data_IF_365118330178
#
_entry.id   IF_365118330178
#
_cell.length_a   1.000
_cell.length_b   1.000
_cell.length_c   1.000
_cell.angle_alpha   90.00
_cell.angle_beta   90.00
_cell.angle_gamma   90.00
#
_symmetry.space_group_name_H-M   'P 1'
#
loop_
_entity.id
_entity.type
_entity.pdbx_description
1 polymer ?
#
# COMPACT_ATOMS: atom_id res chain seq x y z
N UNK A 1 19.47 43.78 7.39
CA UNK A 1 20.03 44.75 9.10
C UNK A 1 19.93 43.92 9.58
N UNK A 2 20.71 44.23 11.04
CA UNK A 2 20.61 43.61 11.76
C UNK A 2 19.90 44.30 13.22
N UNK A 3 18.90 43.72 14.28
CA UNK A 3 18.39 43.91 15.47
C UNK A 3 19.29 44.49 16.42
N UNK A 4 18.17 45.07 17.71
CA UNK A 4 18.80 45.85 18.72
C UNK A 4 19.75 44.60 19.89
N UNK A 5 19.58 43.26 19.50
CA UNK A 5 20.13 41.93 19.86
C UNK A 5 21.11 41.19 18.61
N UNK A 6 21.61 41.34 17.35
CA UNK A 6 22.08 41.16 16.58
C UNK A 6 21.99 40.32 15.75
N UNK A 7 20.78 39.82 15.57
CA UNK A 7 20.02 39.02 14.74
C UNK A 7 19.57 39.60 13.47
N UNK A 8 20.01 38.39 12.24
CA UNK A 8 19.92 39.23 10.76
C UNK A 8 18.39 39.24 10.47
N UNK A 9 18.00 40.79 10.35
CA UNK A 9 16.53 41.15 9.45
C UNK A 9 16.81 40.79 8.42
N UNK A 10 16.04 39.83 8.15
CA UNK A 10 15.33 39.70 6.50
C UNK A 10 14.58 41.43 6.06
N UNK A 11 14.85 42.14 4.89
CA UNK A 11 14.19 42.72 4.70
C UNK A 11 13.13 43.22 3.21
N UNK A 12 12.49 43.00 3.51
CA UNK A 12 11.31 42.94 2.31
C UNK A 12 11.00 44.05 1.84
N UNK A 13 11.76 44.49 0.91
CA UNK A 13 11.93 45.84 -0.09
C UNK A 13 10.48 45.38 -0.96
N UNK A 14 9.18 46.20 -1.02
CA UNK A 14 8.00 46.43 -1.92
C UNK A 14 8.87 47.28 -2.98
N UNK A 15 9.17 46.29 -4.62
CA UNK A 15 9.73 46.87 -5.80
C UNK A 15 8.25 47.96 -5.87
N UNK A 16 8.72 49.14 -6.29
CA UNK A 16 7.41 50.26 -7.18
C UNK A 16 6.38 49.99 -8.20
N UNK A 17 6.68 48.60 -8.79
CA UNK A 17 6.42 48.17 -9.90
C UNK A 17 6.81 46.58 -10.26
N UNK A 18 5.79 45.72 -9.93
CA UNK A 18 6.19 44.40 -10.77
C UNK A 18 6.66 44.64 -11.98
N UNK A 19 7.59 44.41 -12.66
CA UNK A 19 7.51 43.90 -14.41
C UNK A 19 7.84 42.47 -14.87
N UNK A 20 7.14 42.43 -15.22
CA UNK A 20 6.91 41.23 -16.38
C UNK A 20 8.29 41.06 -17.21
N UNK A 21 9.02 40.06 -16.73
CA UNK A 21 10.34 40.26 -17.54
C UNK A 21 10.34 38.59 -18.54
N UNK A 22 10.54 38.24 -19.48
CA UNK A 22 10.52 37.59 -21.01
C UNK A 22 11.83 36.85 -21.08
N UNK A 23 12.01 35.53 -20.88
CA UNK A 23 13.17 35.00 -21.17
C UNK A 23 13.05 34.26 -22.32
N UNK A 24 13.86 34.52 -23.36
CA UNK A 24 14.03 33.06 -24.21
C UNK A 24 14.84 32.03 -24.02
N UNK A 25 14.25 30.75 -23.91
CA UNK A 25 14.97 29.23 -23.22
C UNK A 25 14.97 28.51 -24.57
N UNK A 26 15.63 27.53 -24.88
CA UNK A 26 15.97 27.07 -25.54
C UNK A 26 15.93 25.63 -24.98
N UNK A 27 15.50 24.73 -25.68
CA UNK A 27 15.22 23.46 -25.42
C UNK A 27 16.52 22.82 -25.50
N UNK A 28 17.12 21.64 -24.58
CA UNK A 28 18.94 21.39 -24.86
C UNK A 28 18.80 20.50 -25.84
N UNK A 29 17.72 19.75 -26.87
CA UNK A 29 17.65 18.80 -28.24
C UNK A 29 17.61 19.67 -29.14
N UNK A 30 17.73 21.54 -28.88
CA UNK A 30 17.89 22.68 -30.36
C UNK A 30 19.34 22.88 -29.81
N UNK A 31 20.03 22.30 -28.83
CA UNK A 31 21.23 22.78 -28.55
C UNK A 31 22.51 21.64 -29.53
N UNK A 32 23.29 21.85 -30.11
CA UNK A 32 24.41 20.52 -29.96
C UNK A 32 25.80 20.75 -29.14
N UNK A 33 26.56 20.00 -28.78
CA UNK A 33 27.81 20.04 -28.10
C UNK A 33 27.16 19.80 -26.30
N UNK A 34 26.03 19.85 -26.10
CA UNK A 34 25.42 19.28 -24.65
C UNK A 34 25.47 18.08 -24.73
N UNK A 35 25.78 17.33 -23.42
CA UNK A 35 26.04 16.55 -23.01
C UNK A 35 24.62 15.35 -22.79
N UNK A 36 24.45 14.46 -22.76
CA UNK A 36 22.94 13.80 -23.02
C UNK A 36 21.98 14.14 -21.88
N UNK A 37 21.11 14.12 -21.78
CA UNK A 37 20.12 14.64 -20.46
C UNK A 37 19.93 13.20 -19.96
N UNK A 38 20.62 12.98 -18.29
CA UNK A 38 20.63 11.82 -18.03
C UNK A 38 18.88 11.87 -17.00
N UNK A 39 18.06 11.46 -17.71
CA UNK A 39 16.86 11.24 -17.05
C UNK A 39 17.00 10.35 -15.70
N UNK A 40 16.69 11.09 -14.21
CA UNK A 40 16.52 10.30 -13.26
C UNK A 40 15.52 9.23 -13.84
N UNK A 41 15.76 7.96 -13.12
CA UNK A 41 14.78 7.76 -13.04
C UNK A 41 14.10 6.90 -11.99
N UNK A 42 13.14 7.09 -12.11
CA UNK A 42 12.12 7.47 -11.29
C UNK A 42 12.34 5.84 -10.12
N UNK A 43 13.22 6.36 -8.96
CA UNK A 43 12.96 5.48 -7.97
C UNK A 43 12.16 4.45 -6.92
N UNK A 44 10.89 5.46 -7.37
CA UNK A 44 9.48 4.71 -6.47
C UNK A 44 8.78 4.64 -7.19
N UNK A 45 7.68 3.64 -6.42
CA UNK A 45 6.41 3.23 -7.92
C UNK A 45 5.69 4.31 -7.58
N UNK A 46 5.10 5.24 -8.57
CA UNK A 46 3.87 5.99 -8.48
C UNK A 46 2.47 5.90 -7.87
N UNK A 47 2.26 4.66 -8.27
CA UNK A 47 0.87 3.95 -7.04
C UNK A 47 0.90 4.20 -5.58
N UNK A 48 2.08 3.60 -5.25
CA UNK A 48 2.40 3.91 -3.61
C UNK A 48 2.63 5.32 -3.60
N UNK A 49 3.68 6.09 -3.86
CA UNK A 49 3.75 7.16 -3.55
C UNK A 49 2.34 8.14 -3.90
N UNK A 50 1.44 8.21 -4.58
CA UNK A 50 0.18 8.77 -4.72
C UNK A 50 -0.51 8.47 -3.48
N UNK A 51 -1.35 7.30 -3.14
CA UNK A 51 -1.99 6.56 -1.96
C UNK A 51 -0.66 7.59 -0.71
N UNK A 52 -0.01 7.19 -0.52
CA UNK A 52 1.13 7.94 0.26
C UNK A 52 0.74 9.33 1.04
N UNK A 53 0.43 10.22 -0.38
CA UNK A 53 0.08 11.97 -0.45
C UNK A 53 -0.84 11.76 0.05
N UNK A 54 -2.02 11.17 -0.31
CA UNK A 54 -3.60 10.60 0.32
C UNK A 54 -3.63 10.54 1.96
N UNK A 55 -2.98 9.96 2.02
CA UNK A 55 -2.88 9.38 3.65
C UNK A 55 -2.13 10.50 4.39
N UNK A 56 -0.92 11.08 4.19
CA UNK A 56 -0.11 12.20 4.69
C UNK A 56 -1.19 13.32 4.57
N UNK A 57 -1.67 13.59 3.54
CA UNK A 57 -2.90 14.66 3.10
C UNK A 57 -3.65 14.89 4.60
N UNK A 58 -4.17 13.55 5.30
CA UNK A 58 -4.96 13.47 6.32
C UNK A 58 -6.70 14.20 5.86
N UNK A 59 -6.66 13.93 4.21
CA UNK A 59 -8.37 14.39 3.89
C UNK A 59 -8.94 13.18 4.11
N UNK A 60 -10.28 13.33 4.66
CA UNK A 60 -11.00 12.33 4.81
C UNK A 60 -11.39 12.05 3.39
N UNK A 61 -11.65 10.95 2.72
CA UNK A 61 -11.85 10.03 1.66
C UNK A 61 -13.12 8.82 1.61
N UNK A 62 -13.85 9.50 1.14
CA UNK A 62 -15.26 8.63 1.32
C UNK A 62 -15.40 7.50 -0.32
N UNK A 63 -15.82 6.51 -0.43
CA UNK A 63 -15.84 5.74 -0.92
C UNK A 63 -17.13 4.83 -1.10
N UNK A 64 -17.71 4.96 -2.69
CA UNK A 64 -19.47 4.03 -2.58
C UNK A 64 -20.53 5.03 -2.87
N UNK A 65 -20.29 6.35 -2.62
CA UNK A 65 -21.51 7.58 -2.71
C UNK A 65 -21.28 8.38 -3.78
N UNK A 66 -22.34 7.79 -4.72
CA UNK A 66 -22.79 8.54 -5.95
C UNK A 66 -21.39 8.12 -6.87
N UNK A 67 -21.76 7.57 -8.40
CA UNK A 67 -20.95 7.67 -9.77
C UNK A 67 -20.31 8.79 -9.65
N UNK A 68 -20.01 9.63 -8.78
CA UNK A 68 -19.03 11.06 -9.50
C UNK A 68 -17.72 11.30 -8.32
N UNK A 69 -16.91 11.85 -8.64
CA UNK A 69 -15.70 12.38 -8.00
C UNK A 69 -16.22 13.75 -7.56
N UNK A 70 -15.82 14.19 -6.23
CA UNK A 70 -16.01 15.53 -5.94
C UNK A 70 -15.37 15.67 -4.68
N UNK A 71 -14.62 16.91 -4.26
CA UNK A 71 -14.76 17.28 -3.05
C UNK A 71 -15.75 18.08 -2.66
N UNK A 72 -15.84 18.27 -1.23
CA UNK A 72 -17.00 19.15 -0.60
C UNK A 72 -16.74 19.69 0.73
N UNK A 73 -16.77 21.04 0.10
CA UNK A 73 -16.28 22.24 1.40
C UNK A 73 -16.77 22.18 2.52
N UNK A 74 -18.46 22.11 2.53
CA UNK A 74 -18.94 21.98 3.46
C UNK A 74 -18.84 20.72 4.95
N UNK A 75 -18.29 19.60 4.19
CA UNK A 75 -17.97 18.69 5.24
C UNK A 75 -16.53 18.32 5.55
N UNK A 76 -15.47 19.06 4.40
CA UNK A 76 -14.26 18.70 4.32
C UNK A 76 -13.85 17.27 3.77
N UNK A 77 -14.67 16.66 2.99
CA UNK A 77 -14.25 15.43 2.41
C UNK A 77 -14.29 15.21 1.11
N UNK A 78 -13.44 14.76 0.54
CA UNK A 78 -13.36 13.72 -1.01
C UNK A 78 -14.51 12.54 -0.91
N UNK A 79 -15.09 12.20 -2.02
CA UNK A 79 -15.82 11.50 -2.50
C UNK A 79 -15.40 11.10 -3.46
N UNK A 80 -15.11 9.64 -3.68
CA UNK A 80 -14.53 8.85 -4.97
C UNK A 80 -15.41 7.66 -5.14
N UNK A 81 -16.04 7.63 -6.59
CA UNK A 81 -16.35 6.19 -6.62
C UNK A 81 -15.30 4.69 -6.30
N UNK A 82 -15.69 3.62 -6.15
CA UNK A 82 -14.81 2.68 -5.63
C UNK A 82 -13.80 2.40 -6.45
N UNK A 83 -12.52 2.16 -6.11
CA UNK A 83 -11.11 1.98 -7.18
C UNK A 83 -10.88 1.13 -8.08
N UNK A 84 -12.36 -0.14 -8.36
CA UNK A 84 -12.50 -1.16 -9.10
C UNK A 84 -13.45 -0.75 -10.21
N UNK A 85 -13.93 0.66 -9.68
CA UNK A 85 -15.18 1.42 -10.61
C UNK A 85 -13.89 2.34 -11.70
N UNK A 86 -12.95 2.44 -12.24
CA UNK A 86 -11.54 3.31 -12.22
C UNK A 86 -11.07 1.71 -14.00
N UNK A 87 -10.74 2.37 -14.55
CA UNK A 87 -10.30 1.32 -15.73
C UNK A 87 -8.95 0.79 -15.32
N UNK A 88 -7.83 1.65 -14.68
CA UNK A 88 -6.57 1.66 -14.16
C UNK A 88 -6.50 2.08 -12.78
N UNK A 89 -5.19 2.16 -12.20
CA UNK A 89 -4.88 2.54 -11.16
C UNK A 89 -4.88 3.99 -10.87
N UNK A 90 -3.75 3.76 -11.86
CA UNK A 90 -3.54 5.70 -12.09
C UNK A 90 -4.91 6.64 -12.86
N UNK A 91 -5.86 6.13 -13.34
CA UNK A 91 -6.98 7.43 -13.32
C UNK A 91 -7.36 7.33 -11.94
N UNK A 92 -7.54 6.03 -11.10
CA UNK A 92 -8.12 6.46 -9.72
C UNK A 92 -7.17 7.40 -9.15
N UNK A 93 -6.04 7.78 -9.39
CA UNK A 93 -5.16 8.54 -8.38
C UNK A 93 -4.63 9.81 -8.78
N UNK A 94 -4.94 9.53 -10.43
CA UNK A 94 -4.89 11.12 -11.53
C UNK A 94 -6.44 11.83 -10.32
N UNK A 95 -7.38 11.26 -10.83
CA UNK A 95 -8.83 11.74 -9.87
C UNK A 95 -8.64 11.86 -8.37
N UNK A 96 -8.13 11.02 -8.01
CA UNK A 96 -8.19 11.41 -6.50
C UNK A 96 -7.04 12.51 -6.06
N UNK A 97 -6.30 12.97 -6.52
CA UNK A 97 -4.92 14.14 -6.93
C UNK A 97 -6.02 15.02 -7.19
N UNK A 98 -6.87 15.09 -8.35
CA UNK A 98 -7.31 16.29 -8.32
C UNK A 98 -8.58 16.81 -7.71
N UNK A 99 -8.93 16.01 -6.58
CA UNK A 99 -9.91 16.03 -5.59
C UNK A 99 -9.14 16.90 -4.69
N UNK A 100 -7.85 16.39 -4.47
CA UNK A 100 -6.83 16.48 -3.39
C UNK A 100 -6.40 17.77 -3.41
N UNK A 101 -6.78 18.42 -4.89
CA UNK A 101 -6.09 20.06 -5.79
C UNK A 101 -7.60 20.77 -4.87
N UNK A 102 -8.44 20.52 -5.40
CA UNK A 102 -9.66 20.99 -4.40
C UNK A 102 -9.68 21.33 -3.19
N UNK A 103 -9.21 20.13 -2.79
CA UNK A 103 -9.30 19.77 -1.10
C UNK A 103 -8.35 21.02 -0.40
N UNK A 104 -7.26 21.29 -1.01
CA UNK A 104 -6.36 22.15 -0.41
C UNK A 104 -6.69 23.54 -0.25
N UNK A 105 -7.49 24.18 -0.92
CA UNK A 105 -8.55 25.04 -1.39
C UNK A 105 -9.10 25.71 -0.58
N UNK A 106 -9.41 24.95 0.96
CA UNK A 106 -9.96 25.36 2.10
C UNK A 106 -9.62 26.16 2.92
N UNK A 107 -10.51 27.15 3.48
CA UNK A 107 -10.16 28.14 4.42
C UNK A 107 -8.83 27.81 5.56
N UNK A 108 -9.21 26.51 5.84
CA UNK A 108 -7.83 26.44 6.91
C UNK A 108 -6.47 26.24 6.21
N UNK A 109 -6.13 25.80 4.90
CA UNK A 109 -5.64 25.78 4.23
C UNK A 109 -4.85 26.89 2.98
N UNK A 110 -4.99 26.33 1.98
CA UNK A 110 -4.76 27.47 0.79
C UNK A 110 -5.48 28.77 0.76
N UNK A 111 -6.89 28.60 1.39
CA UNK A 111 -8.10 29.60 1.53
C UNK A 111 -8.20 29.93 0.23
N UNK A 112 -8.50 29.40 -0.73
CA UNK A 112 -8.95 29.81 -1.98
C UNK A 112 -10.36 30.11 -2.33
N UNK A 113 -11.11 30.65 -3.26
CA UNK A 113 -12.53 30.59 -3.19
C UNK A 113 -13.20 30.07 -4.24
N UNK A 114 -13.84 29.03 -3.46
CA UNK A 114 -14.79 27.73 -4.06
C UNK A 114 -15.72 27.75 -4.14
N UNK A 115 -16.54 28.85 -3.08
CA UNK A 115 -17.79 28.81 -3.43
C UNK A 115 -18.34 29.48 -4.69
N UNK A 116 -18.28 29.09 -5.78
CA UNK A 116 -19.14 29.34 -6.82
C UNK A 116 -20.41 28.17 -7.43
N UNK A 117 -21.36 28.64 -7.49
CA UNK A 117 -22.25 27.52 -8.83
C UNK A 117 -21.33 27.04 -9.48
N UNK A 118 -21.92 25.74 -9.86
CA UNK A 118 -21.45 24.80 -11.23
C UNK A 118 -21.84 25.45 -12.21
N UNK A 119 -20.41 25.95 -13.22
CA UNK A 119 -20.81 26.12 -14.24
C UNK A 119 -20.40 28.36 -14.57
N UNK A 120 -20.74 27.94 -13.38
CA UNK A 120 -20.42 30.00 -13.12
C UNK A 120 -18.42 30.15 -13.62
N UNK A 121 -17.86 31.04 -13.55
CA UNK A 121 -16.61 31.71 -14.06
C UNK A 121 -15.93 31.15 -12.88
N UNK A 122 -16.00 32.02 -11.51
CA UNK A 122 -14.97 31.53 -10.66
C UNK A 122 -14.97 29.71 -10.27
N UNK A 123 -16.32 29.08 -10.34
CA UNK A 123 -16.65 27.46 -10.21
C UNK A 123 -15.34 27.00 -11.95
N UNK A 124 -15.22 27.63 -12.68
CA UNK A 124 -14.04 27.41 -13.79
C UNK A 124 -12.61 27.93 -13.40
N UNK A 125 -12.72 28.78 -12.89
CA UNK A 125 -11.81 29.05 -12.58
C UNK A 125 -10.71 28.25 -11.40
N UNK A 126 -11.46 27.60 -10.44
CA UNK A 126 -10.85 27.07 -9.35
C UNK A 126 -10.56 25.79 -10.35
N UNK A 127 -11.68 24.68 -11.42
CA UNK A 127 -11.00 23.84 -11.49
C UNK A 127 -10.13 24.00 -12.45
N UNK A 128 -10.04 24.91 -13.64
CA UNK A 128 -8.52 25.29 -14.02
C UNK A 128 -7.11 25.06 -13.40
N UNK A 129 -7.22 25.21 -12.42
CA UNK A 129 -6.39 25.22 -11.02
C UNK A 129 -6.25 23.76 -10.39
N UNK A 130 -6.87 23.27 -9.77
CA UNK A 130 -7.13 21.72 -9.52
C UNK A 130 -6.66 20.59 -10.56
N UNK A 131 -6.89 21.32 -11.84
CA UNK A 131 -6.58 20.38 -13.00
C UNK A 131 -4.69 20.58 -13.36
N UNK A 132 -4.45 22.15 -13.82
CA UNK A 132 -2.67 22.28 -13.96
C UNK A 132 -2.41 21.87 -11.95
N UNK A 133 -2.70 21.65 -11.00
CA UNK A 133 -2.40 21.22 -10.24
C UNK A 133 -2.23 19.45 -9.84
N UNK A 134 -3.30 19.08 -10.57
CA UNK A 134 -2.83 17.43 -10.95
C UNK A 134 -1.83 16.81 -11.70
N UNK A 135 -2.18 17.68 -12.93
CA UNK A 135 -1.34 17.40 -14.16
C UNK A 135 0.39 17.05 -13.30
N UNK A 136 0.47 18.78 -12.70
CA UNK A 136 2.25 18.85 -11.99
C UNK A 136 2.22 17.65 -11.78
N UNK A 137 1.49 17.75 -10.18
CA UNK A 137 1.78 16.08 -9.28
C UNK A 137 1.53 15.15 -9.86
N UNK A 138 0.67 14.84 -10.76
CA UNK A 138 0.80 13.34 -11.93
C UNK A 138 1.98 13.33 -12.44
N UNK A 139 2.83 14.21 -12.48
CA UNK A 139 4.26 13.88 -13.61
C UNK A 139 5.18 13.76 -12.81
N UNK A 140 5.34 14.84 -11.54
CA UNK A 140 6.44 14.84 -10.25
C UNK A 140 6.25 13.38 -9.93
N UNK A 141 5.21 12.47 -9.53
CA UNK A 141 5.09 11.20 -9.02
C UNK A 141 5.50 10.40 -10.28
N UNK A 142 4.81 10.46 -11.10
CA UNK A 142 5.20 9.28 -12.25
C UNK A 142 3.65 8.47 -12.58
N UNK A 143 2.45 9.09 -12.22
CA UNK A 143 1.07 8.87 -12.30
C UNK A 143 0.68 9.25 -13.32
N UNK A 144 1.22 10.26 -14.35
CA UNK A 144 0.81 10.66 -15.49
C UNK A 144 -0.99 11.13 -15.61
N UNK A 145 -0.82 11.85 -16.24
CA UNK A 145 -2.57 12.66 -16.62
C UNK A 145 -3.12 11.93 -17.86
N UNK A 146 -4.23 11.64 -17.94
CA UNK A 146 -5.34 11.84 -18.89
C UNK A 146 -6.16 12.40 -19.23
N UNK A 147 -5.60 13.41 -20.35
CA UNK A 147 -6.30 14.61 -20.82
C UNK A 147 -7.81 14.54 -21.51
N UNK A 148 -8.71 13.04 -21.50
CA UNK A 148 -9.42 13.19 -21.90
C UNK A 148 -10.83 12.76 -20.55
N UNK A 149 -10.64 13.12 -19.48
CA UNK A 149 -11.42 12.88 -17.87
C UNK A 149 -11.88 14.29 -18.13
N UNK A 150 -11.64 15.46 -19.08
CA UNK A 150 -11.57 16.91 -18.45
C UNK A 150 -12.22 17.97 -19.88
N UNK A 151 -13.30 16.76 -20.91
CA UNK A 151 -14.03 17.47 -21.72
C UNK A 151 -15.24 17.81 -21.37
N UNK A 152 -16.11 17.75 -20.18
CA UNK A 152 -16.65 18.97 -19.96
C UNK A 152 -16.39 20.16 -19.14
N UNK A 153 -15.06 20.76 -18.72
CA UNK A 153 -15.33 21.74 -18.80
C UNK A 153 -13.57 22.89 -19.56
N UNK A 154 -13.17 21.89 -20.34
CA UNK A 154 -12.58 23.16 -21.91
C UNK A 154 -13.15 23.92 -22.26
N UNK A 155 -14.29 23.93 -22.49
CA UNK A 155 -15.47 24.68 -22.82
C UNK A 155 -15.52 25.78 -21.65
N UNK A 156 -15.28 25.90 -20.91
CA UNK A 156 -15.79 26.80 -19.61
C UNK A 156 -14.34 27.60 -19.86
N UNK A 157 -13.28 26.66 -18.95
CA UNK A 157 -12.10 27.37 -19.45
C UNK A 157 -11.21 28.01 -20.64
N UNK A 158 -11.75 28.11 -21.86
CA UNK A 158 -11.83 28.49 -23.47
C UNK A 158 -12.15 30.00 -23.16
N UNK A 159 -13.50 30.23 -22.62
CA UNK A 159 -14.23 31.30 -22.22
C UNK A 159 -13.34 32.10 -21.26
N UNK A 160 -13.24 31.42 -20.11
CA UNK A 160 -12.23 32.49 -19.00
C UNK A 160 -11.11 33.03 -19.69
N UNK A 161 -10.05 32.09 -20.67
CA UNK A 161 -8.66 32.40 -21.42
C UNK A 161 -8.99 33.56 -21.85
N UNK A 162 -10.57 33.77 -22.62
CA UNK A 162 -10.35 34.58 -23.55
C UNK A 162 -10.85 35.64 -23.32
N UNK A 163 -11.66 35.66 -22.31
CA UNK A 163 -12.07 37.20 -21.23
C UNK A 163 -10.79 37.71 -20.63
N UNK A 164 -9.72 36.86 -19.83
CA UNK A 164 -8.67 37.04 -19.14
C UNK A 164 -7.45 36.50 -19.92
N UNK A 165 -6.97 36.36 -20.63
CA UNK A 165 -5.48 35.80 -20.87
C UNK A 165 -4.35 35.66 -19.88
N UNK A 166 -4.42 36.32 -18.84
CA UNK A 166 -3.70 36.72 -17.34
C UNK A 166 -3.93 35.43 -16.62
N UNK A 167 -5.05 34.89 -16.91
CA UNK A 167 -5.92 33.77 -15.62
C UNK A 167 -5.17 32.69 -15.80
N UNK A 168 -4.13 32.43 -17.26
CA UNK A 168 -3.84 30.87 -16.88
C UNK A 168 -2.52 31.23 -16.13
N UNK A 169 -1.47 32.36 -16.13
CA UNK A 169 -0.70 32.88 -15.18
C UNK A 169 -0.76 32.42 -13.51
N UNK A 170 -2.14 33.05 -12.91
CA UNK A 170 -2.65 32.89 -11.83
C UNK A 170 -2.73 31.36 -11.33
N UNK A 171 -3.42 30.77 -12.28
CA UNK A 171 -4.18 29.25 -12.17
C UNK A 171 -2.73 28.43 -12.66
N UNK A 172 -1.64 28.95 -12.98
CA UNK A 172 -0.58 28.50 -12.65
C UNK A 172 0.14 28.38 -11.35
N UNK A 173 0.52 29.36 -11.01
CA UNK A 173 1.13 29.95 -9.75
C UNK A 173 0.40 29.44 -8.91
N UNK A 174 -1.15 29.30 -8.55
CA UNK A 174 -1.90 28.85 -7.35
C UNK A 174 -1.65 27.25 -7.38
N UNK A 175 -1.67 26.49 -9.32
CA UNK A 175 -1.02 25.31 -8.95
C UNK A 175 -0.14 24.82 -8.02
N UNK A 176 1.46 25.70 -8.40
CA UNK A 176 2.54 25.28 -8.00
C UNK A 176 2.32 25.43 -6.42
N UNK A 177 1.61 26.37 -6.01
CA UNK A 177 1.27 26.41 -4.59
C UNK A 177 0.58 24.90 -3.77
N UNK A 178 -0.55 24.60 -4.90
CA UNK A 178 -0.99 23.46 -4.40
C UNK A 178 0.15 22.06 -4.47
N UNK A 179 0.80 22.05 -5.39
CA UNK A 179 1.54 20.92 -5.37
C UNK A 179 2.88 21.14 -4.04
N UNK A 180 3.30 22.52 -3.81
CA UNK A 180 4.52 22.44 -2.51
C UNK A 180 3.68 22.15 -1.34
N UNK A 181 2.46 22.87 -1.34
CA UNK A 181 1.74 22.41 0.28
C UNK A 181 1.13 20.64 0.08
N UNK A 182 0.94 20.50 -1.26
CA UNK A 182 0.60 18.77 -1.12
C UNK A 182 1.98 18.00 -0.66
N UNK A 183 3.22 18.13 -1.31
CA UNK A 183 4.24 17.91 -1.44
C UNK A 183 5.02 17.70 0.01
N UNK A 184 5.30 19.23 0.45
CA UNK A 184 5.48 19.81 1.50
C UNK A 184 5.12 19.16 2.85
N UNK A 185 3.14 18.58 2.98
CA UNK A 185 2.68 17.92 3.98
C UNK A 185 3.80 16.35 4.21
N UNK A 186 4.36 15.55 3.42
CA UNK A 186 4.80 14.67 3.44
C UNK A 186 6.79 15.05 4.21
N UNK A 187 6.95 15.92 3.45
CA UNK A 187 8.99 16.21 3.72
C UNK A 187 8.29 16.79 5.19
N UNK A 188 7.05 17.26 5.88
CA UNK A 188 6.84 17.69 7.15
C UNK A 188 6.61 16.32 8.05
N UNK A 189 5.84 15.63 7.62
CA UNK A 189 5.76 14.28 8.36
C UNK A 189 6.88 13.40 8.78
N UNK A 190 7.39 13.52 7.89
CA UNK A 190 9.74 12.90 8.18
C UNK A 190 10.44 13.95 8.79
N UNK A 191 10.07 15.06 8.44
CA UNK A 191 10.83 15.75 9.89
C UNK A 191 9.82 16.16 11.23
N UNK A 192 9.36 15.90 10.80
CA UNK A 192 8.07 15.79 12.50
C UNK A 192 8.68 14.71 13.42
N UNK A 193 8.04 13.35 12.31
CA UNK A 193 9.11 11.93 12.90
C UNK A 193 10.12 11.70 13.24
N UNK A 194 11.02 12.30 12.65
CA UNK A 194 12.71 12.73 12.81
C UNK A 194 13.01 13.49 13.81
N UNK A 195 12.27 14.72 14.16
CA UNK A 195 12.08 16.01 15.47
C UNK A 195 11.89 15.19 16.65
N UNK A 196 10.46 13.85 16.32
CA UNK A 196 10.31 13.38 17.95
C UNK A 196 11.12 12.02 18.49
N UNK A 197 11.52 11.31 17.31
CA UNK A 197 12.81 10.55 17.25
C UNK A 197 14.02 11.25 18.37
N UNK A 198 14.41 12.71 17.62
CA UNK A 198 15.23 13.60 18.56
C UNK A 198 14.80 13.66 19.92
N UNK A 199 13.98 14.21 19.52
CA UNK A 199 13.12 14.67 20.90
C UNK A 199 13.15 13.64 22.13
N UNK A 200 12.72 12.18 21.48
CA UNK A 200 12.75 11.18 22.14
C UNK A 200 14.13 10.38 22.59
N UNK A 201 14.86 10.66 22.19
CA UNK A 201 16.48 9.90 22.39
C UNK A 201 17.08 10.91 23.11
N UNK A 202 17.08 12.30 23.49
CA UNK A 202 17.61 13.29 23.83
C UNK A 202 16.67 12.99 25.81
N UNK A 203 15.41 12.67 25.52
CA UNK A 203 14.62 12.62 26.68
C UNK A 203 15.08 11.19 27.43
N UNK A 204 15.52 10.48 26.09
CA UNK A 204 15.99 8.77 26.93
C UNK A 204 17.62 8.49 27.25
N UNK A 205 18.18 10.12 27.45
CA UNK A 205 19.89 10.13 27.45
C UNK A 205 20.08 10.66 28.77
N UNK A 206 19.17 11.01 29.52
CA UNK A 206 19.16 11.47 31.26
C UNK A 206 18.59 10.72 32.25
N UNK A 207 17.75 9.55 31.68
CA UNK A 207 17.41 8.36 32.63
C UNK A 207 17.52 7.16 31.70
N UNK A 208 18.32 5.91 32.43
CA UNK A 208 18.37 4.87 31.91
C UNK A 208 19.24 3.85 33.33
N UNK A 209 18.77 2.34 33.83
CA UNK A 209 18.86 1.79 32.19
C UNK A 209 17.40 1.32 33.15
N UNK A 210 16.00 1.39 32.20
CA UNK A 210 14.62 0.39 31.77
C UNK A 210 14.20 0.58 31.16
N UNK A 211 13.44 -0.24 30.14
CA UNK A 211 12.08 -0.60 29.21
C UNK A 211 13.01 -0.12 27.45
N UNK A 212 13.96 -0.60 26.92
CA UNK A 212 14.00 -0.97 25.52
C UNK A 212 13.09 -1.94 24.88
N UNK A 213 11.78 -1.83 24.95
CA UNK A 213 10.82 -2.24 23.96
C UNK A 213 9.54 -1.76 24.15
N UNK A 214 9.85 -0.12 22.66
CA UNK A 214 8.90 -0.12 22.12
C UNK A 214 8.60 0.53 20.90
N UNK A 215 9.69 0.93 20.23
CA UNK A 215 9.65 1.38 18.24
C UNK A 215 10.37 0.13 17.36
N UNK A 216 10.14 -1.29 17.75
CA UNK A 216 10.34 -1.91 16.67
C UNK A 216 9.41 -2.08 15.83
N UNK A 217 9.57 -1.89 14.32
CA UNK A 217 8.29 -2.35 13.32
C UNK A 217 8.02 -4.03 13.82
N UNK A 218 6.73 -4.56 13.64
CA UNK A 218 6.22 -5.73 13.89
C UNK A 218 7.11 -6.84 13.55
N UNK A 219 8.01 -6.83 12.52
CA UNK A 219 8.88 -8.11 12.14
C UNK A 219 10.40 -7.48 12.37
N UNK A 220 11.00 -6.81 12.95
CA UNK A 220 12.15 -6.49 13.70
C UNK A 220 12.55 -6.98 15.08
N UNK A 221 12.85 -8.43 14.97
CA UNK A 221 12.72 -9.05 16.29
C UNK A 221 14.39 -8.82 17.16
N UNK A 222 14.74 -7.52 16.46
CA UNK A 222 15.27 -6.55 17.71
C UNK A 222 16.58 -7.34 17.38
N UNK A 223 16.79 -8.16 16.28
CA UNK A 223 18.76 -8.98 16.23
C UNK A 223 19.37 -7.97 15.44
N UNK A 224 20.43 -7.71 15.53
CA UNK A 224 21.86 -6.31 15.56
C UNK A 224 22.12 -7.18 14.64
N UNK A 225 22.36 -7.00 13.27
CA UNK A 225 23.06 -7.34 11.88
C UNK A 225 24.77 -7.84 11.87
N UNK A 226 25.03 -7.55 13.38
CA UNK A 226 26.69 -7.85 13.78
C UNK A 226 26.92 -7.61 15.05
N UNK A 227 27.81 -8.20 15.90
CA UNK A 227 28.70 -8.14 16.32
C UNK A 227 28.12 -8.93 18.77
N UNK A 228 26.97 -9.76 18.29
CA UNK A 228 26.46 -10.16 19.59
C UNK A 228 26.62 -11.75 19.96
N UNK A 229 26.67 -12.22 21.12
CA UNK A 229 26.90 -13.33 21.67
C UNK A 229 25.59 -14.18 21.19
N UNK A 230 25.89 -15.23 20.49
CA UNK A 230 24.67 -16.44 20.33
C UNK A 230 23.46 -16.30 21.29
N UNK A 231 23.76 -16.66 22.93
CA UNK A 231 23.31 -16.45 24.02
C UNK A 231 21.85 -15.16 24.08
N UNK A 232 22.87 -13.70 23.72
CA UNK A 232 22.09 -12.60 23.93
C UNK A 232 20.71 -12.52 22.43
N UNK A 233 21.14 -13.21 22.04
CA UNK A 233 20.10 -13.27 20.62
C UNK A 233 19.13 -14.09 20.80
N UNK A 234 19.38 -15.28 21.35
CA UNK A 234 18.20 -16.15 21.63
C UNK A 234 17.37 -15.87 22.54
N UNK A 235 18.21 -14.89 23.87
CA UNK A 235 17.20 -14.57 24.80
C UNK A 235 16.43 -13.50 24.44
N UNK A 236 16.49 -12.75 23.25
CA UNK A 236 15.42 -11.22 22.41
C UNK A 236 14.52 -12.23 21.58
N UNK A 237 14.94 -13.11 20.92
CA UNK A 237 14.09 -13.89 19.89
C UNK A 237 12.86 -14.42 21.54
N UNK A 238 13.47 -14.76 22.12
CA UNK A 238 12.16 -15.66 23.05
C UNK A 238 11.72 -14.40 24.23
N UNK A 239 12.16 -13.41 24.43
CA UNK A 239 11.44 -12.05 25.13
C UNK A 239 10.60 -11.56 24.18
N UNK A 240 10.80 -11.41 22.43
CA UNK A 240 10.00 -10.93 21.50
C UNK A 240 8.55 -11.74 21.50
N UNK A 241 9.36 -13.13 21.63
CA UNK A 241 7.84 -14.15 20.86
C UNK A 241 7.47 -13.48 21.99
N UNK A 242 7.25 -14.14 23.53
CA UNK A 242 6.73 -14.22 24.93
C UNK A 242 5.93 -12.71 24.11
N UNK A 243 6.25 -11.72 24.44
CA UNK A 243 5.00 -10.38 24.13
C UNK A 243 4.62 -10.60 23.11
N UNK A 244 4.63 -11.33 21.90
CA UNK A 244 3.84 -10.86 20.71
C UNK A 244 2.84 -12.04 21.28
N UNK A 245 2.82 -12.98 21.85
CA UNK A 245 1.71 -13.84 22.22
C UNK A 245 0.65 -13.46 23.22
N UNK A 246 1.47 -12.81 23.98
CA UNK A 246 0.52 -12.06 25.49
C UNK A 246 -0.11 -10.78 24.54
N UNK A 247 0.45 -10.26 23.51
CA UNK A 247 -0.76 -9.17 22.95
C UNK A 247 -1.26 -9.80 21.93
N UNK A 248 -1.57 -11.10 21.68
CA UNK A 248 -1.86 -11.79 20.69
C UNK A 248 -1.87 -11.08 19.11
N UNK A 249 -0.60 -10.44 18.80
CA UNK A 249 0.11 -9.52 17.29
C UNK A 249 0.59 -10.76 16.75
N UNK A 250 0.93 -11.71 17.31
CA UNK A 250 1.99 -12.79 16.82
C UNK A 250 1.60 -13.80 14.93
N UNK A 251 0.47 -13.41 14.90
CA UNK A 251 -0.12 -14.32 13.78
C UNK A 251 0.30 -13.59 12.51
N UNK A 252 -0.19 -12.36 13.04
CA UNK A 252 0.32 -11.26 12.03
C UNK A 252 1.93 -10.61 12.13
N UNK A 253 2.43 -11.14 13.12
CA UNK A 253 4.00 -11.15 12.27
C UNK A 253 4.92 -12.29 11.83
N UNK A 254 3.76 -13.34 12.07
CA UNK A 254 4.21 -14.86 10.91
C UNK A 254 3.90 -14.23 9.84
N UNK A 255 2.97 -13.49 9.37
CA UNK A 255 2.22 -13.39 8.11
C UNK A 255 3.74 -12.67 7.01
N UNK A 256 4.03 -11.87 8.01
CA UNK A 256 5.13 -10.86 7.45
C UNK A 256 6.49 -11.65 7.72
N UNK A 257 7.03 -12.57 8.20
CA UNK A 257 7.91 -13.09 8.57
C UNK A 257 8.54 -13.88 7.48
N UNK A 258 10.31 -13.73 7.32
CA UNK A 258 10.69 -14.63 6.30
C UNK A 258 10.60 -16.14 6.91
N UNK A 259 11.11 -17.48 6.49
CA UNK A 259 10.77 -19.09 6.61
C UNK A 259 12.04 -18.66 7.64
N UNK A 260 13.23 -18.53 7.69
CA UNK A 260 14.33 -18.11 8.73
C UNK A 260 13.25 -17.40 10.40
N UNK A 261 13.11 -16.49 9.88
CA UNK A 261 12.19 -15.72 11.24
C UNK A 261 11.34 -16.60 11.42
N UNK A 262 10.31 -17.40 10.87
CA UNK A 262 9.05 -18.18 11.06
C UNK A 262 9.99 -19.50 11.85
N UNK A 263 10.93 -19.86 11.57
CA UNK A 263 11.23 -21.31 12.01
C UNK A 263 12.03 -20.59 13.51
N UNK A 264 12.65 -19.46 13.91
CA UNK A 264 12.64 -19.19 15.05
C UNK A 264 11.89 -18.70 15.52
N UNK A 265 11.04 -18.41 15.48
CA UNK A 265 9.30 -18.07 16.42
C UNK A 265 9.21 -19.86 17.00
N UNK A 266 8.62 -19.95 15.56
CA UNK A 266 8.80 -21.85 16.03
C UNK A 266 9.24 -22.55 17.16
N UNK A 267 10.51 -22.55 17.17
CA UNK A 267 11.32 -23.06 17.75
C UNK A 267 11.31 -22.71 19.24
N UNK A 268 10.70 -21.42 19.44
CA UNK A 268 10.24 -20.67 21.01
C UNK A 268 9.00 -20.89 21.28
N UNK A 269 8.15 -20.76 20.33
CA UNK A 269 6.63 -21.98 20.00
C UNK A 269 6.64 -23.50 20.93
N UNK A 270 7.55 -23.96 20.82
CA UNK A 270 7.81 -25.35 20.93
C UNK A 270 8.50 -25.46 22.53
N UNK A 271 9.64 -24.36 22.69
CA UNK A 271 9.90 -24.70 24.34
C UNK A 271 8.82 -23.69 24.96
N UNK A 272 7.79 -23.22 24.79
CA UNK A 272 6.80 -22.09 25.26
C UNK A 272 5.68 -23.25 25.95
N UNK A 273 5.93 -24.44 25.49
CA UNK A 273 4.21 -25.60 25.51
C UNK A 273 5.28 -26.77 26.45
N UNK A 274 4.28 -27.51 27.28
CA UNK A 274 3.41 -26.89 27.74
C UNK A 274 3.51 -25.38 28.54
N UNK A 275 2.73 -24.65 29.01
CA UNK A 275 2.58 -23.73 29.80
C UNK A 275 2.19 -24.08 31.47
N UNK A 276 3.85 -24.28 32.20
CA UNK A 276 3.14 -24.72 33.39
C UNK A 276 4.86 -24.38 34.09
N UNK A 277 4.74 -24.83 35.40
CA UNK A 277 5.84 -24.15 36.62
C UNK A 277 7.16 -25.09 35.93
N UNK A 278 6.88 -26.53 35.66
CA UNK A 278 7.78 -27.92 35.18
C UNK A 278 8.80 -27.12 33.33
N UNK A 279 7.96 -26.30 33.22
CA UNK A 279 8.80 -26.43 31.69
C UNK A 279 9.95 -25.74 32.17
N UNK A 280 11.12 -25.84 31.56
CA UNK A 280 12.19 -25.34 32.01
C UNK A 280 12.29 -23.86 31.40
N UNK A 281 11.44 -23.49 30.10
CA UNK A 281 10.98 -22.06 29.47
C UNK A 281 10.59 -21.43 30.72
N UNK A 282 9.22 -21.39 31.23
CA UNK A 282 8.89 -20.49 32.44
C UNK A 282 9.29 -20.87 33.74
N UNK A 283 10.60 -21.16 33.73
CA UNK A 283 11.43 -21.37 34.71
C UNK A 283 12.41 -20.42 34.56
N UNK A 284 12.73 -19.88 33.45
CA UNK A 284 13.68 -18.92 33.07
C UNK A 284 12.73 -17.36 32.45
N UNK A 285 11.30 -17.73 32.27
CA UNK A 285 10.36 -16.17 32.05
C UNK A 285 9.42 -16.30 33.12
N UNK A 286 8.62 -15.41 32.90
CA UNK A 286 7.56 -15.17 34.11
C UNK A 286 6.53 -16.05 33.37
N UNK A 287 5.76 -16.62 34.18
CA UNK A 287 4.98 -17.52 34.16
C UNK A 287 3.67 -16.79 33.82
N UNK A 288 2.81 -16.92 32.77
CA UNK A 288 1.28 -15.83 32.62
C UNK A 288 0.35 -15.94 33.52
N UNK A 289 -0.36 -15.34 33.60
CA UNK A 289 -1.30 -15.20 34.74
C UNK A 289 -2.34 -16.16 34.11
N UNK A 290 -3.05 -16.41 33.44
CA UNK A 290 -3.55 -17.01 32.59
C UNK A 290 -3.15 -17.91 31.53
N UNK A 291 -2.30 -19.56 32.19
CA UNK A 291 -1.93 -20.30 31.82
C UNK A 291 -2.50 -20.80 30.37
N UNK A 292 -3.74 -21.51 30.49
CA UNK A 292 -4.66 -21.97 29.93
C UNK A 292 -5.17 -21.15 28.16
N UNK A 293 -5.21 -19.55 28.85
CA UNK A 293 -5.83 -18.68 26.98
C UNK A 293 -4.18 -18.61 26.94
N UNK A 294 -3.17 -18.68 27.54
CA UNK A 294 -1.19 -18.72 26.98
C UNK A 294 -1.24 -19.80 26.01
N UNK A 295 -1.72 -20.90 26.58
CA UNK A 295 -1.25 -22.25 26.20
C UNK A 295 -2.34 -22.49 24.74
N UNK A 296 -3.59 -21.64 24.51
CA UNK A 296 -4.46 -21.70 23.62
C UNK A 296 -3.66 -20.82 22.35
N UNK A 297 -3.13 -20.14 22.23
CA UNK A 297 -2.64 -18.77 21.86
C UNK A 297 -1.42 -19.58 20.63
N UNK A 298 -0.23 -20.17 21.59
CA UNK A 298 0.69 -20.82 21.58
C UNK A 298 0.42 -21.79 20.45
N UNK A 299 -0.44 -22.88 20.61
CA UNK A 299 -1.21 -23.80 19.93
C UNK A 299 -1.57 -23.05 18.85
N UNK A 300 -2.47 -22.13 18.87
CA UNK A 300 -2.66 -21.47 17.51
C UNK A 300 -1.66 -20.89 16.45
N UNK A 301 -0.72 -20.46 17.47
CA UNK A 301 0.76 -19.68 16.33
C UNK A 301 1.87 -20.82 16.17
N UNK A 302 1.65 -22.11 16.58
CA UNK A 302 2.35 -23.01 16.39
C UNK A 302 2.09 -23.58 14.94
N UNK A 303 0.79 -23.85 15.05
CA UNK A 303 -0.33 -24.50 14.18
C UNK A 303 0.14 -23.34 12.49
N UNK A 304 0.20 -21.91 12.70
CA UNK A 304 0.44 -21.02 12.17
C UNK A 304 1.90 -21.08 11.68
N UNK A 305 2.68 -20.89 12.09
CA UNK A 305 4.19 -21.30 11.99
C UNK A 305 4.49 -22.58 11.48
N UNK A 306 3.93 -23.51 11.63
CA UNK A 306 3.89 -24.70 10.95
C UNK A 306 4.04 -24.74 9.25
N UNK A 307 2.17 -24.70 9.37
CA UNK A 307 1.82 -23.67 7.82
C UNK A 307 2.64 -22.89 6.95
N UNK A 308 3.28 -21.83 7.40
CA UNK A 308 4.05 -20.99 6.37
C UNK A 308 5.40 -21.74 6.24
N UNK A 309 6.06 -22.62 7.29
CA UNK A 309 6.56 -23.49 6.65
C UNK A 309 6.81 -24.32 5.68
N UNK A 310 5.38 -25.03 5.76
CA UNK A 310 5.31 -25.90 4.71
C UNK A 310 4.72 -25.32 3.32
N UNK A 311 4.14 -23.91 3.34
CA UNK A 311 3.71 -22.92 2.27
C UNK A 311 4.95 -22.52 1.21
N UNK A 312 6.14 -22.40 2.01
CA UNK A 312 7.65 -21.17 1.76
C UNK A 312 7.82 -22.07 0.65
N UNK A 313 8.51 -23.21 0.72
CA UNK A 313 9.12 -24.07 -0.76
C UNK A 313 8.07 -23.66 -1.87
N UNK A 314 6.53 -23.80 -1.99
CA UNK A 314 5.62 -23.54 -3.05
C UNK A 314 5.65 -22.03 -3.29
N UNK A 315 5.93 -21.18 -2.27
CA UNK A 315 5.95 -19.81 -2.21
C UNK A 315 7.10 -19.23 -3.34
N UNK A 316 8.31 -19.92 -3.35
CA UNK A 316 9.48 -20.19 -3.92
C UNK A 316 9.10 -20.73 -5.21
N UNK A 317 8.98 -21.74 -5.41
CA UNK A 317 8.65 -21.92 -6.73
C UNK A 317 8.59 -21.38 -7.79
N UNK A 318 7.03 -20.56 -7.28
CA UNK A 318 6.48 -19.75 -7.76
C UNK A 318 6.99 -18.30 -8.29
N UNK A 319 8.22 -18.17 -7.33
CA UNK A 319 9.20 -17.01 -7.86
C UNK A 319 10.31 -17.05 -8.70
N UNK A 320 10.47 -18.73 -8.74
CA UNK A 320 11.47 -19.02 -10.14
C UNK A 320 11.84 -18.07 -11.07
N UNK A 321 13.32 -18.39 -11.61
CA UNK A 321 13.33 -17.76 -12.94
C UNK A 321 12.45 -18.37 -13.91
N UNK A 322 12.66 -17.46 -15.11
CA UNK A 322 11.60 -18.34 -16.12
C UNK A 322 13.28 -19.33 -16.51
N UNK A 323 12.94 -20.67 -16.60
CA UNK A 323 13.48 -21.81 -16.98
C UNK A 323 12.96 -22.16 -18.37
N UNK A 324 13.60 -20.90 -19.52
CA UNK A 324 14.08 -21.23 -20.62
C UNK A 324 13.95 -19.49 -21.91
N UNK A 325 15.35 -19.78 -22.89
CA UNK A 325 15.95 -18.64 -23.85
C UNK A 325 13.95 -19.08 -24.73
N UNK A 326 13.40 -17.92 -24.50
CA UNK A 326 13.03 -17.20 -26.09
C UNK A 326 12.44 -15.65 -26.17
N UNK A 327 12.48 -14.65 -26.32
CA UNK A 327 11.88 -13.47 -26.70
C UNK A 327 10.63 -13.52 -26.39
N UNK A 328 10.54 -12.21 -25.35
CA UNK A 328 8.89 -12.32 -24.66
C UNK A 328 8.71 -12.56 -23.38
N UNK A 329 8.81 -11.15 -22.70
CA UNK A 329 8.18 -11.42 -21.21
C UNK A 329 7.32 -12.42 -20.91
N UNK A 330 7.79 -13.81 -19.67
CA UNK A 330 6.30 -14.25 -19.38
C UNK A 330 7.52 -14.57 -17.76
N UNK A 331 6.77 -13.99 -16.94
CA UNK A 331 7.01 -14.59 -15.30
C UNK A 331 6.24 -15.68 -14.86
N UNK A 332 7.25 -16.36 -14.75
CA UNK A 332 6.79 -17.75 -14.66
C UNK A 332 8.07 -18.87 -14.09
N UNK A 333 7.95 -19.61 -12.80
CA UNK A 333 9.03 -20.19 -12.69
C UNK A 333 8.93 -21.71 -13.04
N UNK A 334 9.29 -23.00 -13.23
CA UNK A 334 9.03 -23.82 -13.02
C UNK A 334 8.26 -24.62 -13.57
N UNK A 335 7.01 -25.08 -14.05
CA UNK A 335 5.80 -25.13 -14.28
C UNK A 335 5.43 -26.95 -13.44
N UNK A 336 6.54 -27.33 -13.43
CA UNK A 336 7.01 -28.66 -13.09
C UNK A 336 7.03 -28.53 -11.76
N UNK A 337 7.94 -27.69 -11.20
CA UNK A 337 8.17 -27.80 -9.82
C UNK A 337 6.84 -26.95 -9.09
N UNK A 338 6.63 -25.68 -9.39
CA UNK A 338 5.20 -25.26 -9.35
C UNK A 338 4.51 -26.33 -8.67
N UNK A 339 3.88 -27.43 -9.82
CA UNK A 339 2.65 -28.40 -9.82
C UNK A 339 3.19 -29.39 -8.59
N UNK A 340 4.26 -29.83 -8.44
CA UNK A 340 4.69 -30.55 -7.65
C UNK A 340 4.59 -29.92 -6.08
N UNK A 341 5.46 -28.61 -5.67
CA UNK A 341 5.17 -28.13 -4.47
C UNK A 341 3.75 -27.76 -4.14
N UNK A 342 3.20 -27.23 -5.13
CA UNK A 342 1.57 -27.39 -4.76
C UNK A 342 1.00 -28.60 -4.17
N UNK A 343 1.64 -29.75 -4.96
CA UNK A 343 0.61 -31.21 -4.80
C UNK A 343 1.13 -31.49 -3.20
N UNK A 344 2.35 -31.12 -3.03
CA UNK A 344 3.01 -31.32 -1.33
C UNK A 344 2.51 -30.92 -0.67
N UNK A 345 2.35 -29.55 -0.94
CA UNK A 345 1.60 -28.51 0.24
C UNK A 345 0.03 -28.29 0.17
N UNK A 346 -0.90 -28.54 -0.72
CA UNK A 346 -1.97 -28.06 -1.09
C UNK A 346 -3.02 -29.15 -1.42
N UNK A 347 -2.43 -30.56 -1.58
CA UNK A 347 -2.95 -31.87 -2.11
C UNK A 347 -3.77 -31.69 -3.86
N UNK A 348 -3.56 -30.90 -4.20
CA UNK A 348 -3.17 -30.64 -5.76
C UNK A 348 -2.27 -29.77 -6.71
N UNK A 349 -2.44 -29.47 -7.63
CA UNK A 349 -1.48 -28.78 -8.48
C UNK A 349 -2.24 -27.10 -8.66
N UNK A 350 -1.15 -26.10 -8.65
CA UNK A 350 -1.57 -24.73 -8.82
C UNK A 350 -1.40 -24.48 -10.63
N UNK A 351 -2.36 -23.93 -11.11
CA UNK A 351 -2.05 -23.77 -12.83
C UNK A 351 -0.66 -22.64 -12.55
N UNK A 352 0.16 -23.08 -13.92
CA UNK A 352 1.17 -22.62 -13.97
C UNK A 352 1.27 -20.86 -14.40
N UNK A 353 -0.14 -21.05 -14.89
CA UNK A 353 -0.32 -19.45 -15.30
C UNK A 353 -0.95 -18.69 -14.20
N UNK A 354 -1.55 -19.31 -13.22
CA UNK A 354 -2.21 -18.66 -12.34
C UNK A 354 -1.59 -17.27 -11.64
N UNK A 355 -2.36 -16.30 -12.04
CA UNK A 355 -2.18 -14.70 -11.76
C UNK A 355 -1.98 -13.99 -10.74
N UNK A 356 -2.32 -15.05 -9.28
CA UNK A 356 -2.49 -14.73 -7.70
C UNK A 356 -3.82 -14.21 -7.35
N UNK A 357 -4.53 -13.94 -8.10
CA UNK A 357 -5.81 -14.05 -7.86
C UNK A 357 -6.75 -15.22 -7.31
N UNK A 358 -7.42 -15.06 -6.54
CA UNK A 358 -8.29 -16.09 -6.20
C UNK A 358 -9.78 -15.79 -5.51
N UNK A 359 -10.49 -16.52 -5.93
CA UNK A 359 -12.33 -16.19 -5.66
C UNK A 359 -12.74 -16.82 -4.89
N UNK A 360 -13.79 -16.88 -4.00
CA UNK A 360 -14.45 -17.91 -3.72
C UNK A 360 -15.90 -17.85 -3.96
N UNK A 361 -16.75 -18.87 -4.28
CA UNK A 361 -17.98 -19.32 -5.31
C UNK A 361 -18.52 -20.23 -5.23
N UNK A 362 -20.15 -20.07 -4.42
CA UNK A 362 -20.66 -21.41 -4.68
C UNK A 362 -21.21 -21.37 -6.02
N UNK A 363 -21.03 -23.25 -5.93
CA UNK A 363 -21.44 -23.70 -7.65
C UNK A 363 -22.69 -24.76 -7.22
N UNK A 364 -22.73 -24.82 -8.57
CA UNK A 364 -23.89 -25.79 -8.81
C UNK A 364 -23.32 -26.98 -9.61
N UNK A 365 -24.01 -28.25 -9.60
CA UNK A 365 -23.44 -29.09 -10.38
C UNK A 365 -24.37 -29.81 -11.25
N UNK A 366 -23.81 -29.53 -12.97
CA UNK A 366 -24.97 -29.86 -13.76
C UNK A 366 -24.28 -31.07 -14.71
N UNK A 367 -25.15 -32.08 -15.17
CA UNK A 367 -24.92 -33.14 -16.31
C UNK A 367 -24.48 -32.96 -17.69
N UNK A 368 -23.57 -31.89 -18.40
CA UNK A 368 -23.68 -32.11 -19.69
C UNK A 368 -22.95 -32.91 -20.85
N UNK A 369 -23.66 -33.34 -21.52
CA UNK A 369 -23.10 -34.70 -22.40
C UNK A 369 -22.72 -35.90 -21.86
N UNK A 370 -23.50 -36.15 -20.27
CA UNK A 370 -22.78 -37.52 -19.40
C UNK A 370 -21.82 -36.80 -18.33
N UNK A 371 -20.65 -35.32 -18.40
CA UNK A 371 -19.83 -35.28 -17.75
C UNK A 371 -20.79 -34.49 -16.70
N UNK A 372 -19.87 -34.25 -15.11
CA UNK A 372 -20.58 -33.51 -14.33
C UNK A 372 -19.58 -31.99 -14.61
N UNK A 373 -20.41 -30.86 -14.95
CA UNK A 373 -19.71 -29.88 -14.92
C UNK A 373 -20.15 -28.64 -13.84
N UNK A 374 -19.47 -27.88 -13.24
CA UNK A 374 -19.36 -27.26 -12.39
C UNK A 374 -20.09 -25.45 -13.16
N UNK A 375 -21.39 -24.71 -12.50
CA UNK A 375 -21.64 -23.61 -12.92
C UNK A 375 -21.12 -22.86 -11.35
N UNK A 376 -21.01 -21.35 -11.87
CA UNK A 376 -21.40 -20.26 -10.40
C UNK A 376 -22.54 -19.83 -10.43
N UNK A 377 -23.36 -19.85 -12.21
CA UNK A 377 -24.55 -19.32 -12.63
C UNK A 377 -25.53 -20.02 -11.52
N UNK A 378 -25.87 -20.02 -10.78
CA UNK A 378 -27.14 -20.17 -9.84
C UNK A 378 -28.49 -19.77 -10.11
N UNK A 379 -29.75 -19.92 -9.95
CA UNK A 379 -30.70 -19.78 -9.85
C UNK A 379 -31.21 -18.66 -8.41
N UNK A 380 -31.35 -17.44 -8.95
CA UNK A 380 -32.06 -16.36 -7.77
C UNK A 380 -32.61 -17.14 -6.27
N UNK A 381 -31.71 -17.89 -5.64
CA UNK A 381 -32.44 -17.56 -4.49
C UNK A 381 -32.48 -19.49 -4.18
N UNK A 382 -31.69 -20.25 -5.00
CA UNK A 382 -31.26 -21.48 -4.69
C UNK A 382 -29.63 -21.88 -3.93
N UNK A 383 -29.88 -22.70 -3.15
CA UNK A 383 -28.55 -23.24 -2.61
C UNK A 383 -27.32 -23.56 -3.01
N UNK A 384 -25.98 -23.46 -3.32
CA UNK A 384 -25.35 -24.32 -3.67
C UNK A 384 -25.06 -25.56 -3.14
N UNK A 385 -24.46 -26.23 -4.23
CA UNK A 385 -24.47 -27.82 -3.77
C UNK A 385 -22.92 -27.97 -3.22
N UNK A 386 -21.89 -26.18 -3.65
CA UNK A 386 -20.88 -26.56 -2.26
C UNK A 386 -19.90 -25.08 -3.17
N UNK A 387 -19.07 -25.12 -1.97
CA UNK A 387 -18.29 -23.47 -2.39
C UNK A 387 -16.80 -24.16 -3.00
N UNK A 388 -16.65 -23.32 -4.21
CA UNK A 388 -15.44 -24.02 -4.87
C UNK A 388 -14.17 -22.33 -4.71
N UNK A 389 -13.03 -22.50 -4.73
CA UNK A 389 -12.14 -21.79 -4.90
C UNK A 389 -11.59 -21.68 -6.10
N UNK A 390 -11.70 -20.60 -6.82
CA UNK A 390 -10.96 -20.00 -8.05
C UNK A 390 -9.53 -19.66 -8.37
N UNK A 391 -8.97 -20.09 -9.20
CA UNK A 391 -7.66 -19.29 -9.53
C UNK A 391 -8.19 -18.58 -10.50
N UNK A 392 -7.25 -17.53 -10.72
CA UNK A 392 -7.43 -16.50 -12.11
C UNK A 392 -6.24 -16.70 -13.08
N UNK A 393 -6.57 -16.84 -14.04
CA UNK A 393 -5.16 -17.10 -15.30
C UNK A 393 -4.77 -15.74 -15.54
N UNK A 394 -3.40 -16.42 -16.30
CA UNK A 394 -3.44 -14.59 -16.70
C UNK A 394 -4.07 -14.12 -17.93
N UNK A 395 -4.66 -14.95 -18.70
CA UNK A 395 -6.17 -14.39 -19.92
C UNK A 395 -7.06 -14.15 -19.21
N UNK A 396 -7.40 -13.77 -17.85
CA UNK A 396 -8.26 -13.54 -16.80
C UNK A 396 -9.41 -14.65 -17.21
N UNK A 397 -9.24 -15.93 -17.68
CA UNK A 397 -9.94 -17.10 -17.04
C UNK A 397 -9.66 -17.61 -15.85
N UNK A 398 -11.15 -18.18 -15.26
CA UNK A 398 -10.72 -18.97 -13.77
C UNK A 398 -10.98 -20.47 -14.10
N UNK A 399 -10.22 -21.12 -13.18
CA UNK A 399 -10.06 -22.51 -13.14
C UNK A 399 -10.45 -22.76 -11.30
N UNK A 400 -11.85 -23.53 -11.29
CA UNK A 400 -11.42 -24.62 -9.42
C UNK A 400 -10.43 -25.22 -9.59
N UNK A 401 -9.81 -24.63 -8.02
CA UNK A 401 -9.00 -25.79 -7.63
C UNK A 401 -9.28 -26.65 -6.71
N UNK A 402 -10.52 -26.06 -5.65
CA UNK A 402 -10.68 -27.05 -4.73
C UNK A 402 -11.91 -26.97 -4.81
N UNK A 403 -12.85 -27.84 -3.97
CA UNK A 403 -14.31 -27.54 -3.30
C UNK A 403 -14.42 -27.79 -2.08
N UNK A 404 -15.37 -27.35 -1.26
CA UNK A 404 -15.42 -27.86 -0.20
C UNK A 404 -17.43 -27.68 0.67
N UNK A 405 -17.34 -28.09 1.14
CA UNK A 405 -18.74 -28.47 1.97
C UNK A 405 -19.51 -26.98 2.29
N UNK A 406 -18.68 -26.49 2.97
CA UNK A 406 -19.10 -24.54 3.45
C UNK A 406 -17.76 -23.34 3.19
N UNK A 407 -18.36 -22.52 3.00
CA UNK A 407 -18.11 -21.36 2.54
C UNK A 407 -16.70 -20.83 3.13
N UNK A 408 -16.92 -21.08 4.85
CA UNK A 408 -15.99 -20.93 5.51
C UNK A 408 -14.47 -21.94 5.38
N UNK A 409 -14.33 -22.89 5.22
CA UNK A 409 -13.55 -24.15 4.54
C UNK A 409 -12.66 -23.51 3.05
N UNK A 410 -13.59 -23.25 2.34
CA UNK A 410 -13.21 -22.35 0.63
C UNK A 410 -12.17 -20.99 1.28
N UNK A 411 -13.01 -20.13 1.98
CA UNK A 411 -12.46 -18.66 2.81
C UNK A 411 -10.89 -18.91 2.90
N UNK A 412 -11.03 -20.06 3.57
CA UNK A 412 -9.36 -20.47 4.29
C UNK A 412 -8.78 -21.30 3.55
N UNK A 413 -8.79 -21.74 2.71
CA UNK A 413 -8.11 -22.07 1.68
C UNK A 413 -7.14 -20.66 0.67
N UNK A 414 -8.83 -19.60 0.15
CA UNK A 414 -8.60 -18.42 -0.16
C UNK A 414 -7.51 -17.63 0.37
N UNK A 415 -7.78 -17.56 1.46
CA UNK A 415 -6.57 -16.65 2.77
C UNK A 415 -5.01 -17.15 2.57
N UNK A 416 -5.15 -18.44 2.54
CA UNK A 416 -3.72 -19.08 2.36
C UNK A 416 -3.38 -19.23 1.38
N UNK A 417 -4.29 -19.40 -0.03
CA UNK A 417 -3.33 -19.04 -1.15
C UNK A 417 -2.97 -17.81 -1.30
N UNK A 418 -3.50 -16.51 -0.83
CA UNK A 418 -3.50 -15.20 -0.63
C UNK A 418 -2.10 -14.77 -0.07
N UNK A 419 -1.93 -15.76 0.95
CA UNK A 419 -0.59 -15.47 1.53
C UNK A 419 0.73 -16.26 1.04
N UNK A 420 0.17 -17.36 0.07
CA UNK A 420 1.20 -17.76 -0.04
C UNK A 420 1.67 -17.15 -1.68
N UNK A 421 0.37 -16.39 -2.65
CA UNK A 421 0.81 -15.54 -3.47
C UNK A 421 1.68 -13.88 -2.71
N UNK A 422 1.22 -13.82 -1.39
CA UNK A 422 2.19 -12.59 -1.15
C UNK A 422 3.66 -12.54 -0.83
N UNK A 423 3.98 -14.17 -0.44
CA UNK A 423 5.39 -14.50 -0.53
C UNK A 423 6.10 -15.01 -1.43
N UNK A 424 5.28 -15.10 -3.07
CA UNK A 424 6.14 -14.83 -3.65
C UNK A 424 6.33 -14.18 -5.16
N UNK A 425 6.88 -12.75 -4.34
CA UNK A 425 7.10 -11.76 -4.88
C UNK A 425 8.75 -11.25 -4.21
N UNK A 426 9.22 -10.80 -5.39
CA UNK A 426 10.66 -10.31 -5.40
C UNK A 426 10.91 -8.96 -4.37
N UNK A 427 9.81 -8.49 -4.20
CA UNK A 427 10.13 -6.97 -2.97
C UNK A 427 9.47 -6.94 -2.04
N UNK A 428 9.72 -6.79 -0.44
CA UNK A 428 8.85 -6.49 0.39
C UNK A 428 7.69 -6.11 0.32
N UNK A 429 7.98 -4.53 -0.58
CA UNK A 429 6.78 -3.85 -0.82
C UNK A 429 5.52 -4.32 -1.56
N UNK A 430 5.91 -5.11 -2.85
CA UNK A 430 4.81 -5.60 -3.34
C UNK A 430 4.34 -7.10 -2.11
N UNK A 431 4.72 -7.75 -2.01
CA UNK A 431 4.48 -8.45 -0.21
C UNK A 431 3.81 -7.63 0.71
N UNK A 432 3.96 -6.43 1.38
CA UNK A 432 3.32 -5.56 2.02
C UNK A 432 2.16 -5.41 1.24
N UNK A 433 1.80 -4.83 0.25
CA UNK A 433 0.62 -4.61 -0.82
C UNK A 433 -0.21 -6.01 -0.81
N UNK A 434 0.34 -6.97 -1.18
CA UNK A 434 -1.03 -7.93 -0.93
C UNK A 434 -1.22 -8.64 0.51
N UNK A 435 -0.72 -8.49 1.66
CA UNK A 435 -0.59 -8.60 2.57
C UNK A 435 -1.40 -7.94 3.35
N UNK A 436 -1.75 -6.50 2.81
CA UNK A 436 -3.01 -5.54 2.89
C UNK A 436 -4.29 -5.72 2.80
N UNK A 437 -3.97 -6.35 1.21
CA UNK A 437 -5.26 -6.98 0.55
C UNK A 437 -6.29 -7.98 1.35
N UNK A 438 -5.39 -8.66 2.27
CA UNK A 438 -6.12 -9.71 2.47
C UNK A 438 -6.50 -9.73 3.80
N UNK A 439 -6.41 -8.18 4.32
CA UNK A 439 -7.04 -7.93 6.02
C UNK A 439 -8.12 -7.39 6.22
N UNK A 440 -8.89 -6.92 4.63
CA UNK A 440 -10.33 -6.53 4.72
C UNK A 440 -11.28 -7.23 3.63
N UNK A 441 -10.91 -8.54 3.96
CA UNK A 441 -12.16 -9.64 3.51
C UNK A 441 -12.65 -10.19 4.48
#
# INVERSE_FOLDING_TARGET
>A
MVDARGEQVKESVRLERPRVFFATVFNAEQIEGLPPIERREQTWNPIERAEQILLTSGATVHHGEYDRAFYRPSTDSIHLPDKEQFPTADNYYATALHELGHWTGHESRLSRDLVHPFGSEGYAKEELRAEIASMILGDAIGIGHDTKQHAAYVNSWIKVLQDDPLEIFRAAADAEKIQDFVLGLDEKLVQDESAQMGRQNAASAEQAPVSAVQNATEVDMGIPREGMDADGATLRVEAWTVARVEQGTLLRALDQASPEQVEKMRSVLQAMSPVDAENPFWQRHALPADGEATQEKIERASEAAEQRLVDAPLAAARLGPPTGRAYGRERGGDADELARESEDALGFPLPADWNGRVRVDGFGTETLEGEQVFTTLLPKGARPDGWGVFAQHVDGGFAMLASFGSEREADELAERLALIDAHSTATEHEKAAKLARNVWT
#
